data_IF_853967411743
#
_entry.id   IF_853967411743
#
_cell.length_a   1.000
_cell.length_b   1.000
_cell.length_c   1.000
_cell.angle_alpha   90.00
_cell.angle_beta   90.00
_cell.angle_gamma   90.00
#
_symmetry.space_group_name_H-M   'P 1'
#
loop_
_entity.id
_entity.type
_entity.pdbx_description
1 polymer ?
#
# COMPACT_ATOMS: atom_id res chain seq x y z
N UNK A 1 -7.80 -10.35 23.41
CA UNK A 1 -6.96 -10.54 22.43
C UNK A 1 -6.18 -9.73 21.63
N UNK A 2 -5.41 -9.54 21.34
CA UNK A 2 -4.20 -8.28 20.46
C UNK A 2 -5.27 -8.02 19.66
N UNK A 3 -5.88 -8.35 18.85
CA UNK A 3 -6.79 -7.92 17.62
C UNK A 3 -8.21 -7.24 18.34
N UNK A 4 -8.27 -7.61 19.40
CA UNK A 4 -9.75 -6.68 19.86
C UNK A 4 -9.56 -5.79 20.48
N UNK A 5 -8.19 -5.67 21.29
CA UNK A 5 -8.34 -3.94 21.29
C UNK A 5 -7.78 -3.23 20.62
N UNK A 6 -7.15 -3.12 19.27
CA UNK A 6 -7.22 -1.85 18.45
C UNK A 6 -7.56 -2.06 17.16
N UNK A 7 -8.82 -2.53 17.51
CA UNK A 7 -10.03 -2.30 16.25
C UNK A 7 -9.99 -1.26 15.80
N UNK A 8 -10.38 -0.56 16.65
CA UNK A 8 -10.86 1.41 16.28
C UNK A 8 -9.39 1.76 15.95
N UNK A 9 -8.24 1.72 16.26
CA UNK A 9 -7.32 1.99 15.46
C UNK A 9 -6.61 1.77 14.16
N UNK A 10 -6.83 0.27 14.06
CA UNK A 10 -6.58 0.03 12.89
C UNK A 10 -7.94 0.63 11.79
N UNK A 11 -8.74 0.68 12.17
CA UNK A 11 -10.54 1.19 11.16
C UNK A 11 -9.76 2.77 11.12
N UNK A 12 -9.26 3.46 11.70
CA UNK A 12 -8.59 4.89 11.69
C UNK A 12 -7.47 4.68 10.66
N UNK A 13 -6.16 3.85 10.93
CA UNK A 13 -5.18 3.58 9.77
C UNK A 13 -5.69 3.79 8.23
N UNK A 14 -7.13 2.44 8.51
CA UNK A 14 -7.96 1.91 6.91
C UNK A 14 -8.38 3.71 7.08
N UNK A 15 -8.82 4.31 7.29
CA UNK A 15 -9.52 5.50 6.69
C UNK A 15 -8.71 6.73 6.27
N UNK A 16 -7.47 6.73 7.37
CA UNK A 16 -6.36 7.73 6.97
C UNK A 16 -5.87 6.88 5.57
N UNK A 17 -5.64 6.08 5.01
CA UNK A 17 -4.74 5.41 3.98
C UNK A 17 -5.73 5.42 2.83
N UNK A 18 -7.45 5.25 2.83
CA UNK A 18 -7.96 5.44 1.68
C UNK A 18 -8.48 7.18 1.42
N UNK A 19 -8.22 7.85 2.64
CA UNK A 19 -8.42 9.15 1.88
C UNK A 19 -7.57 10.12 1.29
N UNK A 20 -5.84 9.05 2.20
CA UNK A 20 -4.60 9.58 0.79
C UNK A 20 -4.63 8.82 -0.30
N UNK A 21 -4.88 7.64 -0.46
CA UNK A 21 -4.94 7.16 -1.47
C UNK A 21 -6.03 7.89 -2.86
N UNK A 22 -7.06 8.35 -2.65
CA UNK A 22 -7.57 9.27 -3.93
C UNK A 22 -8.05 8.80 -4.68
N UNK A 23 -8.70 7.55 -4.16
CA UNK A 23 -9.11 6.04 -5.38
C UNK A 23 -10.08 7.02 -6.18
N UNK A 24 -10.43 6.62 -7.40
CA UNK A 24 -11.43 6.85 -8.72
C UNK A 24 -12.09 5.59 -8.63
N UNK A 25 -13.17 5.37 -9.16
CA UNK A 25 -14.22 3.89 -9.49
C UNK A 25 -12.69 3.44 -11.25
N UNK A 26 -12.35 4.46 -11.48
CA UNK A 26 -11.57 3.79 -12.78
C UNK A 26 -9.95 3.60 -12.62
N UNK A 27 -9.83 3.00 -11.12
CA UNK A 27 -8.30 3.25 -10.67
C UNK A 27 -8.03 2.01 -10.65
N UNK A 28 -7.10 1.38 -10.90
CA UNK A 28 -6.25 0.20 -10.27
C UNK A 28 -5.13 0.13 -9.32
N UNK A 29 -5.33 -0.11 -8.32
CA UNK A 29 -4.19 -0.20 -7.41
C UNK A 29 -3.75 -1.26 -6.89
N UNK A 30 -2.38 -1.32 -6.53
CA UNK A 30 -1.03 -2.23 -6.72
C UNK A 30 -0.99 -1.95 -5.18
N UNK A 31 -0.78 -2.97 -4.45
CA UNK A 31 -0.84 -3.16 -2.66
C UNK A 31 0.49 -3.58 -2.72
N UNK A 32 1.35 -3.60 -2.77
CA UNK A 32 3.01 -4.20 -2.31
C UNK A 32 3.00 -4.46 -0.85
N UNK A 33 3.38 -5.50 -0.38
CA UNK A 33 3.39 -5.89 0.97
C UNK A 33 1.87 -6.13 1.72
N UNK A 34 1.06 -6.78 0.48
CA UNK A 34 -0.57 -6.35 1.20
C UNK A 34 -1.09 -7.75 1.89
N UNK A 35 -0.22 -8.54 2.63
CA UNK A 35 -0.78 -9.31 4.33
C UNK A 35 -1.79 -9.98 3.69
N UNK A 36 -2.59 -10.06 4.74
CA UNK A 36 -4.30 -10.28 4.15
C UNK A 36 -5.25 -9.64 3.55
N UNK A 37 -4.49 -8.83 2.94
CA UNK A 37 -5.47 -7.79 2.00
C UNK A 37 -6.46 -7.12 2.68
N UNK A 38 -5.68 -6.58 4.37
CA UNK A 38 -6.63 -6.11 4.93
C UNK A 38 -7.23 -4.69 4.64
N UNK A 39 -5.86 -3.89 4.31
CA UNK A 39 -6.24 -2.19 3.82
C UNK A 39 -6.66 -2.30 2.21
N UNK A 40 -5.78 -3.02 1.53
CA UNK A 40 -6.35 -2.84 -0.03
C UNK A 40 -7.66 -2.85 -0.15
N UNK A 41 -7.99 -4.23 0.68
CA UNK A 41 -9.78 -4.71 0.81
C UNK A 41 -11.28 -3.66 1.46
N UNK A 42 -10.23 -3.11 2.46
CA UNK A 42 -10.98 -2.00 2.82
C UNK A 42 -11.39 -0.91 1.90
N UNK A 43 -10.90 -0.56 1.05
CA UNK A 43 -10.54 0.36 0.08
C UNK A 43 -11.31 -0.14 -1.73
N UNK A 44 -11.35 -1.23 -2.04
CA UNK A 44 -11.79 -2.06 -3.03
C UNK A 44 -12.77 -1.43 -3.88
N UNK A 45 -13.71 -0.94 -2.79
CA UNK A 45 -15.31 -0.42 -3.63
C UNK A 45 -14.93 0.66 -3.82
N UNK A 46 -13.89 1.46 -4.13
CA UNK A 46 -13.26 2.81 -4.63
C UNK A 46 -12.38 2.31 -5.74
N UNK A 47 -12.68 1.38 -5.96
CA UNK A 47 -11.52 0.95 -7.39
C UNK A 47 -11.99 0.03 -8.45
N UNK A 48 -11.15 0.38 -9.76
CA UNK A 48 -11.65 -0.78 -10.17
C UNK A 48 -10.97 -2.09 -10.50
N UNK A 49 -9.93 -2.60 -9.70
CA UNK A 49 -8.89 -3.52 -9.82
C UNK A 49 -8.32 -3.06 -8.64
N UNK A 50 -8.03 -4.07 -7.67
CA UNK A 50 -6.80 -4.33 -6.48
C UNK A 50 -5.87 -5.41 -6.62
N UNK A 51 -5.02 -5.30 -6.82
CA UNK A 51 -3.54 -6.01 -7.54
C UNK A 51 -3.05 -6.13 -6.06
N UNK A 52 -2.52 -7.41 -5.65
CA UNK A 52 -1.96 -7.28 -3.74
C UNK A 52 -0.99 -8.27 -3.77
N UNK A 53 0.06 -8.09 -3.82
CA UNK A 53 1.37 -9.34 -3.66
C UNK A 53 1.91 -9.08 -2.46
N UNK A 54 2.54 -10.41 -1.87
CA UNK A 54 2.58 -10.72 -0.61
C UNK A 54 3.45 -12.36 -0.66
N UNK A 55 4.73 -12.04 0.17
CA UNK A 55 5.81 -13.23 -0.12
C UNK A 55 5.22 -14.49 0.97
N UNK A 56 4.63 -14.40 1.80
CA UNK A 56 3.78 -15.23 2.95
C UNK A 56 2.65 -16.16 2.44
N UNK A 57 2.73 -17.27 1.87
CA UNK A 57 1.85 -17.90 1.50
C UNK A 57 0.37 -17.96 1.84
N UNK A 58 0.79 -18.01 3.28
CA UNK A 58 -0.88 -18.11 4.26
C UNK A 58 -1.33 -16.98 4.45
N UNK A 59 -0.73 -15.92 3.96
CA UNK A 59 -1.46 -14.55 3.94
C UNK A 59 -1.99 -14.22 2.74
N UNK A 60 -1.68 -14.75 1.73
CA UNK A 60 -2.46 -14.63 0.45
C UNK A 60 -3.51 -15.09 0.33
N UNK A 61 -3.49 -16.97 0.71
CA UNK A 61 -4.78 -17.75 1.23
C UNK A 61 -5.61 -16.90 2.10
N UNK A 62 -5.49 -16.52 3.38
CA UNK A 62 -5.76 -15.07 3.73
C UNK A 62 -6.67 -13.68 3.13
N UNK A 63 -5.95 -13.55 2.35
CA UNK A 63 -6.40 -12.11 1.27
C UNK A 63 -7.36 -12.56 -0.05
N UNK A 64 -7.14 -14.18 -0.23
CA UNK A 64 -8.38 -14.54 -1.35
C UNK A 64 -10.00 -14.90 -0.32
N UNK A 65 -9.33 -15.45 0.77
CA UNK A 65 -11.04 -15.80 1.60
C UNK A 65 -11.17 -14.49 2.21
N UNK A 66 -10.45 -13.51 2.27
CA UNK A 66 -11.13 -11.98 3.05
C UNK A 66 -11.81 -11.62 1.31
N UNK A 67 -11.32 -11.50 0.55
CA UNK A 67 -11.91 -10.67 -0.70
C UNK A 67 -13.53 -11.66 -0.72
N UNK A 68 -13.21 -13.17 -0.58
CA UNK A 68 -14.36 -13.58 -0.90
C UNK A 68 -15.68 -13.32 -0.02
N UNK A 69 -15.36 -13.00 0.98
CA UNK A 69 -16.11 -12.78 1.86
C UNK A 69 -16.50 -11.43 2.24
N UNK A 70 -16.31 -10.60 1.33
CA UNK A 70 -16.93 -9.63 0.80
C UNK A 70 -17.49 -9.02 -0.45
N UNK A 71 -17.91 -10.49 -0.83
CA UNK A 71 -18.89 -10.53 -1.93
C UNK A 71 -18.26 -10.91 -3.26
N UNK A 72 -18.94 -11.06 -4.23
CA UNK A 72 -18.60 -11.83 -5.35
C UNK A 72 -17.85 -10.46 -6.00
N UNK A 73 -18.53 -9.14 -6.29
CA UNK A 73 -18.12 -8.19 -6.82
C UNK A 73 -15.93 -7.75 -6.61
N UNK A 74 -16.37 -7.72 -5.39
CA UNK A 74 -14.92 -7.51 -4.26
C UNK A 74 -13.72 -8.77 -5.19
N UNK A 75 -14.80 -10.02 -4.80
CA UNK A 75 -13.75 -11.24 -5.61
C UNK A 75 -13.16 -10.88 -6.42
N UNK A 76 -13.91 -10.36 -7.33
CA UNK A 76 -13.78 -10.40 -9.00
C UNK A 76 -12.74 -9.04 -9.72
N UNK A 77 -12.87 -8.09 -9.07
CA UNK A 77 -11.90 -7.52 -9.34
C UNK A 77 -10.54 -7.67 -8.44
N UNK A 78 -10.24 -8.57 -7.25
CA UNK A 78 -9.36 -8.26 -6.63
C UNK A 78 -8.18 -9.49 -7.33
N UNK A 79 -7.21 -9.75 -7.57
CA UNK A 79 -5.97 -10.41 -7.35
C UNK A 79 -4.73 -10.69 -6.80
N UNK A 80 -4.36 -11.74 -6.16
CA UNK A 80 -3.69 -11.65 -5.17
C UNK A 80 -2.26 -12.72 -5.52
N UNK A 81 -0.88 -12.56 -5.46
CA UNK A 81 -0.01 -12.73 -6.27
C UNK A 81 1.05 -13.26 -4.52
N UNK A 82 1.45 -14.23 -4.94
CA UNK A 82 2.81 -14.88 -3.33
C UNK A 82 3.86 -14.59 -4.26
N UNK A 83 4.51 -13.93 -3.77
CA UNK A 83 5.83 -13.55 -4.61
C UNK A 83 6.89 -12.62 -3.57
N UNK A 84 8.15 -12.49 -3.81
CA UNK A 84 8.68 -10.95 -3.27
C UNK A 84 8.52 -9.81 -3.86
N UNK A 85 8.01 -8.87 -2.93
CA UNK A 85 7.68 -7.48 -3.41
C UNK A 85 8.15 -6.91 -4.60
N UNK A 86 9.36 -6.91 -4.21
CA UNK A 86 10.79 -5.97 -5.45
C UNK A 86 10.58 -6.83 -6.88
N UNK A 87 10.96 -8.23 -6.81
CA UNK A 87 10.83 -9.19 -7.53
C UNK A 87 9.50 -9.00 -8.23
N UNK A 88 8.62 -8.72 -7.49
CA UNK A 88 7.33 -8.58 -8.63
C UNK A 88 7.14 -7.20 -9.14
N UNK A 89 7.31 -6.44 -8.26
CA UNK A 89 7.16 -4.81 -8.94
C UNK A 89 8.58 -5.07 -9.86
N UNK A 90 9.18 -5.49 -10.07
CA UNK A 90 9.83 -5.02 -11.58
C UNK A 90 9.32 -6.04 -12.33
N UNK A 91 8.95 -7.29 -12.35
CA UNK A 91 8.28 -7.81 -13.54
C UNK A 91 6.94 -7.14 -13.73
N UNK A 92 6.10 -6.63 -13.00
CA UNK A 92 5.16 -6.30 -13.50
C UNK A 92 5.58 -4.72 -14.20
N UNK A 93 6.11 -3.61 -13.96
CA UNK A 93 6.80 -2.62 -14.60
C UNK A 93 7.17 -3.27 -15.71
N UNK A 94 8.16 -4.17 -15.95
CA UNK A 94 8.51 -4.63 -17.56
C UNK A 94 7.04 -4.86 -18.46
N UNK A 95 6.47 -5.43 -18.04
CA UNK A 95 5.37 -5.90 -18.60
C UNK A 95 4.58 -5.08 -18.83
N UNK A 96 4.68 -3.54 -18.44
CA UNK A 96 3.98 -2.52 -18.77
C UNK A 96 3.06 -1.88 -18.06
N UNK A 97 2.66 -2.83 -16.41
CA UNK A 97 1.92 -2.67 -15.52
C UNK A 97 1.55 -1.02 -15.18
N UNK A 98 0.62 -0.11 -15.50
CA UNK A 98 0.21 1.67 -14.93
C UNK A 98 -0.50 1.79 -14.14
N UNK A 99 -0.39 0.92 -12.59
CA UNK A 99 -1.46 1.37 -11.26
C UNK A 99 -1.72 2.67 -11.17
N UNK A 100 -2.57 2.83 -11.22
CA UNK A 100 -2.87 4.93 -10.62
C UNK A 100 -2.49 5.15 -9.40
N UNK A 101 -2.79 4.18 -8.68
CA UNK A 101 -2.21 4.22 -6.81
C UNK A 101 -1.84 2.92 -6.49
N UNK A 102 -0.21 3.25 -6.03
CA UNK A 102 0.61 2.27 -5.05
C UNK A 102 0.33 2.35 -3.79
N UNK A 103 0.27 1.18 -3.13
CA UNK A 103 0.28 1.12 -1.25
C UNK A 103 1.61 0.55 -1.21
N UNK A 104 2.55 0.91 -0.08
CA UNK A 104 3.99 0.18 0.32
C UNK A 104 3.40 0.07 1.56
N UNK A 105 3.49 -1.25 2.19
CA UNK A 105 3.44 -1.32 3.99
C UNK A 105 4.40 -2.14 3.99
N UNK A 106 6.11 -1.99 4.00
CA UNK A 106 7.32 -2.75 3.90
C UNK A 106 7.39 -3.16 5.30
N UNK A 107 7.48 -4.10 5.24
CA UNK A 107 8.71 -4.17 6.64
C UNK A 107 9.58 -3.35 7.35
N UNK A 108 9.83 -3.61 8.87
CA UNK A 108 10.76 -2.12 9.74
C UNK A 108 11.99 -1.94 8.49
N UNK A 109 12.50 -2.74 7.61
CA UNK A 109 13.41 -2.56 6.83
C UNK A 109 13.06 -1.79 6.33
N UNK A 110 12.33 -1.13 6.09
CA UNK A 110 11.27 -0.69 4.34
C UNK A 110 11.26 -1.30 3.55
N UNK A 111 11.42 -0.16 2.01
CA UNK A 111 11.79 -1.08 0.50
C UNK A 111 12.84 -1.19 0.51
N UNK A 112 13.70 -2.11 -0.41
CA UNK A 112 14.65 -2.15 -1.57
C UNK A 112 14.70 -1.28 -2.52
N UNK A 113 15.50 -0.80 -2.95
CA UNK A 113 16.10 0.17 -4.39
C UNK A 113 15.28 -0.89 -5.34
N UNK A 114 15.21 -1.73 -5.39
CA UNK A 114 14.95 -2.76 -7.16
C UNK A 114 12.80 -2.33 -6.19
N UNK A 115 12.19 -2.35 -5.32
CA UNK A 115 10.99 -1.71 -4.74
C UNK A 115 10.77 -0.59 -5.34
N UNK A 116 11.48 0.27 -5.11
CA UNK A 116 11.11 1.54 -4.98
C UNK A 116 11.44 2.29 -6.33
N UNK A 117 12.56 1.45 -7.07
CA UNK A 117 12.67 1.63 -9.14
C UNK A 117 11.67 1.18 -9.24
N UNK A 118 11.13 0.19 -9.11
CA UNK A 118 10.10 -0.77 -9.92
C UNK A 118 8.69 0.64 -9.57
N UNK A 119 8.76 0.46 -8.52
CA UNK A 119 7.03 2.16 -8.23
C UNK A 119 7.17 3.24 -9.15
N UNK A 120 8.54 4.08 -8.85
CA UNK A 120 9.10 4.99 -10.19
C UNK A 120 8.86 4.94 -11.37
N UNK A 121 9.09 3.62 -11.92
CA UNK A 121 9.21 2.61 -13.39
C UNK A 121 7.84 3.05 -13.84
N UNK A 122 6.66 2.40 -12.80
CA UNK A 122 5.29 2.21 -13.05
C UNK A 122 3.98 3.87 -12.99
N UNK A 123 5.01 4.24 -12.86
CA UNK A 123 4.32 6.20 -12.71
C UNK A 123 3.13 5.92 -11.96
N UNK A 124 2.86 5.74 -10.85
CA UNK A 124 1.08 6.17 -9.99
C UNK A 124 1.37 7.97 -10.08
N UNK A 125 0.23 8.19 -10.21
CA UNK A 125 -0.21 9.42 -10.07
C UNK A 125 0.35 9.43 -8.14
N UNK A 126 -0.36 8.81 -7.71
CA UNK A 126 -0.09 8.53 -6.07
C UNK A 126 0.45 7.37 -5.48
N UNK A 127 1.32 7.52 -4.73
CA UNK A 127 1.88 6.60 -3.38
C UNK A 127 1.76 6.53 -1.76
N UNK A 128 0.31 5.61 -1.71
CA UNK A 128 0.38 5.98 0.32
C UNK A 128 1.39 4.80 0.91
N UNK A 129 2.53 5.23 1.34
CA UNK A 129 3.24 4.33 2.37
C UNK A 129 2.50 3.93 4.15
N UNK A 130 2.66 3.09 4.36
CA UNK A 130 2.52 2.83 5.55
C UNK A 130 4.08 2.05 6.35
N UNK A 131 4.10 2.82 7.32
CA UNK A 131 5.21 2.46 8.02
C UNK A 131 5.30 2.14 10.01
N UNK A 132 5.32 1.12 10.26
CA UNK A 132 5.68 1.25 11.66
C UNK A 132 7.46 1.82 11.97
N UNK A 133 8.47 2.34 10.87
CA UNK A 133 9.52 2.31 11.68
C UNK A 133 9.82 3.85 10.89
N UNK A 134 10.01 4.96 11.94
CA UNK A 134 9.74 6.55 11.24
C UNK A 134 11.09 6.42 10.41
N UNK A 135 12.03 5.77 11.01
CA UNK A 135 13.64 6.04 10.23
C UNK A 135 13.60 5.51 8.76
N UNK A 136 13.37 4.42 8.44
CA UNK A 136 13.17 4.07 7.23
C UNK A 136 11.99 4.78 6.35
N UNK A 137 10.93 4.74 6.72
CA UNK A 137 10.19 5.88 5.94
C UNK A 137 10.53 6.67 5.57
N UNK A 138 11.43 7.73 6.51
CA UNK A 138 11.77 8.87 5.78
C UNK A 138 13.17 8.77 4.71
N UNK A 139 13.68 7.84 5.04
CA UNK A 139 14.63 7.65 4.21
C UNK A 139 14.04 7.11 2.82
N UNK A 140 12.58 6.11 2.60
CA UNK A 140 12.28 6.24 1.21
C UNK A 140 11.07 6.94 1.12
N UNK A 141 10.20 8.06 1.64
CA UNK A 141 9.59 8.99 1.29
C UNK A 141 10.99 10.10 0.93
N UNK A 142 12.41 10.39 0.57
CA UNK A 142 13.21 11.22 0.59
C UNK A 142 13.42 10.29 -1.09
N UNK A 143 13.94 8.83 -1.21
CA UNK A 143 14.11 8.73 -2.61
C UNK A 143 13.03 8.53 -3.52
N UNK A 144 11.95 8.32 -2.54
CA UNK A 144 11.07 9.03 -3.47
C UNK A 144 10.83 10.68 -4.01
N UNK A 145 10.88 11.22 -3.26
CA UNK A 145 11.02 12.92 -3.37
C UNK A 145 12.63 13.29 -4.38
N UNK A 146 13.58 12.13 -4.35
CA UNK A 146 14.45 12.59 -5.54
C UNK A 146 14.14 12.06 -6.98
N UNK A 147 13.15 11.40 -6.61
CA UNK A 147 12.79 10.33 -7.84
C UNK A 147 11.18 11.07 -8.44
N UNK A 148 11.03 12.34 -8.32
CA UNK A 148 9.98 12.71 -9.06
C UNK A 148 8.70 12.81 -8.33
N UNK A 149 8.45 12.19 -7.13
CA UNK A 149 7.16 11.94 -6.08
C UNK A 149 7.72 13.67 -5.02
N UNK A 150 6.66 13.59 -4.47
CA UNK A 150 6.62 14.93 -3.43
C UNK A 150 5.27 14.25 -2.29
N UNK A 151 6.01 14.48 -0.96
CA UNK A 151 5.07 13.86 0.20
C UNK A 151 4.56 15.16 0.37
N UNK A 152 3.51 14.84 0.52
CA UNK A 152 2.08 16.04 0.62
C UNK A 152 1.68 15.95 2.02
N UNK A 153 1.31 14.97 3.01
CA UNK A 153 0.98 14.76 4.30
C UNK A 153 1.95 13.47 4.54
N UNK A 154 1.95 13.84 6.02
CA UNK A 154 2.47 12.90 7.07
C UNK A 154 1.70 12.61 7.90
N UNK A 155 0.74 11.54 8.40
CA UNK A 155 0.10 11.25 9.49
C UNK A 155 0.43 10.33 10.69
N UNK A 156 0.73 10.07 11.53
CA UNK A 156 0.98 9.44 12.58
C UNK A 156 -0.40 8.94 13.32
N UNK A 157 -0.17 7.63 13.27
CA UNK A 157 -0.84 6.38 14.02
C UNK A 157 -1.08 6.02 15.29
N UNK A 158 -1.65 6.52 16.40
CA UNK A 158 -1.23 5.54 17.61
C UNK A 158 -2.09 4.18 17.59
N UNK A 159 -1.64 3.24 17.30
CA UNK A 159 -2.24 1.85 17.24
C UNK A 159 -2.47 1.25 18.84
N UNK A 160 -1.39 1.60 19.33
CA UNK A 160 -1.39 1.03 20.86
C UNK A 160 -1.24 2.47 21.97
N UNK A 161 -1.98 2.98 22.25
CA UNK A 161 -1.83 4.04 23.24
C UNK A 161 -0.68 3.24 24.38
N UNK A 162 -0.14 4.38 25.06
CA UNK A 162 0.89 4.00 26.20
C UNK A 162 1.70 2.78 25.65
N UNK A 163 2.02 2.70 24.17
CA UNK A 163 3.37 2.28 23.77
C UNK A 163 4.34 3.21 23.14
N UNK A 164 5.13 2.35 22.24
CA UNK A 164 6.17 3.22 21.45
C UNK A 164 5.81 3.04 19.95
N UNK A 165 4.79 1.90 19.65
CA UNK A 165 4.41 1.31 18.54
C UNK A 165 3.08 2.03 18.13
N UNK A 166 4.14 3.13 16.66
CA UNK A 166 3.01 4.41 15.94
C UNK A 166 3.60 4.15 14.39
N UNK A 167 1.98 3.79 13.90
CA UNK A 167 2.22 3.87 12.37
C UNK A 167 2.31 4.83 12.07
N UNK A 168 2.73 5.47 10.82
CA UNK A 168 2.84 6.42 10.01
C UNK A 168 2.44 6.26 8.84
N UNK A 169 1.33 7.23 8.38
CA UNK A 169 1.07 6.92 6.95
C UNK A 169 1.52 8.19 6.34
N UNK A 170 1.95 8.39 5.19
CA UNK A 170 2.45 9.27 4.00
C UNK A 170 1.84 9.34 2.73
N UNK A 171 1.76 10.43 2.08
CA UNK A 171 0.83 10.58 1.23
C UNK A 171 1.65 11.01 0.12
N UNK A 172 2.25 10.51 -1.01
CA UNK A 172 3.20 10.91 -2.09
C UNK A 172 2.47 11.18 -3.14
N UNK A 173 2.63 12.54 -3.91
CA UNK A 173 2.37 12.61 -5.26
C UNK A 173 3.19 12.34 -6.52
N UNK A 174 2.89 12.15 -7.44
CA UNK A 174 3.73 12.50 -8.90
C UNK A 174 3.94 13.87 -8.87
N UNK A 175 4.81 14.67 -8.80
CA UNK A 175 5.41 15.51 -9.31
C UNK A 175 4.90 16.22 -10.76
N UNK A 176 4.71 17.37 -10.66
CA UNK A 176 4.46 17.83 -12.19
C UNK A 176 5.69 17.97 -12.90
N UNK A 177 6.25 17.64 -14.11
CA UNK A 177 7.35 17.57 -14.94
C UNK A 177 7.35 18.86 -15.37
N UNK A 178 7.87 20.09 -14.80
CA UNK A 178 8.47 21.22 -15.22
C UNK A 178 8.88 21.31 -16.85
N UNK A 179 7.97 21.23 -17.53
CA UNK A 179 8.24 21.56 -19.33
C UNK A 179 9.57 22.82 -19.46
#
# INVERSE_FOLDING_TARGET
SFYQVNTLAAERLYGIAAEYAQLEPSDVLLDLYCGMGTIGLSMADRCRELIGVEIVPEAIDSAKANAARMGDAVAAKSRFFCADAGQAAARLAAEGLRPDVIMLDPPRKGCDETTLSAVVQMSPRRVVYVSCNPSTAARDAAWLEEHGYHAEKVQPVDLFPRTRHCECVIALSKGEIDS
#
